data_IF_302154762302
#
_entry.id   IF_302154762302
#
_cell.length_a   1.000
_cell.length_b   1.000
_cell.length_c   1.000
_cell.angle_alpha   90.00
_cell.angle_beta   90.00
_cell.angle_gamma   90.00
#
_symmetry.space_group_name_H-M   'P 1'
#
loop_
_entity.id
_entity.type
_entity.pdbx_description
1 polymer ?
#
# COMPACT_ATOMS: atom_id res chain seq x y z
N UNK A 1 13.56 -17.58 -20.29
CA UNK A 1 12.66 -17.59 -18.92
C UNK A 1 12.41 -17.25 -17.94
N UNK A 2 13.49 -16.94 -17.40
CA UNK A 2 13.12 -16.27 -15.66
C UNK A 2 13.47 -14.70 -16.05
N UNK A 3 14.18 -13.93 -16.98
CA UNK A 3 14.27 -12.73 -17.14
C UNK A 3 12.75 -11.95 -17.55
N UNK A 4 11.94 -13.03 -18.41
CA UNK A 4 11.01 -13.24 -18.85
C UNK A 4 9.78 -12.88 -17.58
N UNK A 5 9.69 -13.65 -16.83
CA UNK A 5 9.07 -13.58 -15.60
C UNK A 5 9.25 -12.51 -14.68
N UNK A 6 10.68 -12.32 -14.52
CA UNK A 6 11.12 -11.32 -13.39
C UNK A 6 10.68 -9.77 -14.11
N UNK A 7 10.88 -9.84 -15.39
CA UNK A 7 10.72 -8.57 -16.28
C UNK A 7 8.66 -7.95 -16.31
N UNK A 8 8.04 -9.48 -15.80
CA UNK A 8 6.47 -9.42 -16.41
C UNK A 8 6.35 -9.06 -14.62
N UNK A 9 7.02 -9.17 -13.54
CA UNK A 9 6.71 -8.61 -11.97
C UNK A 9 7.27 -7.65 -11.92
N UNK A 10 8.03 -6.75 -12.17
CA UNK A 10 8.85 -5.66 -12.26
C UNK A 10 7.74 -4.89 -12.72
N UNK A 11 7.43 -5.01 -13.85
CA UNK A 11 6.41 -4.17 -15.17
C UNK A 11 5.40 -3.85 -14.69
N UNK A 12 4.69 -5.36 -13.26
CA UNK A 12 3.55 -4.93 -12.69
C UNK A 12 3.33 -4.43 -11.66
N UNK A 13 4.73 -4.67 -10.49
CA UNK A 13 5.03 -4.11 -9.40
C UNK A 13 4.96 -2.51 -9.99
N UNK A 14 5.61 -1.96 -10.76
CA UNK A 14 5.52 -0.39 -11.34
C UNK A 14 4.04 0.00 -11.36
N UNK A 15 3.50 -1.31 -12.33
CA UNK A 15 1.89 -0.63 -12.74
C UNK A 15 1.63 0.04 -11.50
N UNK A 16 1.31 -1.09 -10.58
CA UNK A 16 0.48 -0.84 -9.11
C UNK A 16 1.13 0.00 -8.60
N UNK A 17 1.86 0.06 -8.15
CA UNK A 17 2.62 1.70 -7.40
C UNK A 17 1.78 2.96 -8.08
N UNK A 18 2.30 2.78 -9.79
CA UNK A 18 1.27 4.34 -10.36
C UNK A 18 -0.05 3.86 -10.13
N UNK A 19 -0.51 3.22 -10.12
CA UNK A 19 -1.91 3.22 -10.01
C UNK A 19 -2.41 3.51 -8.73
N UNK A 20 -1.18 2.97 -7.56
CA UNK A 20 -1.75 3.09 -6.25
C UNK A 20 -1.71 4.54 -5.69
N UNK A 21 -0.61 4.91 -5.87
CA UNK A 21 -0.38 6.37 -6.06
C UNK A 21 -1.23 7.28 -6.52
N UNK A 22 -1.65 7.25 -7.46
CA UNK A 22 -2.42 8.07 -8.54
C UNK A 22 -4.01 7.86 -8.17
N UNK A 23 -4.33 6.85 -7.38
CA UNK A 23 -5.67 6.63 -6.92
C UNK A 23 -6.06 7.27 -5.39
N UNK A 24 -4.57 6.73 -4.71
CA UNK A 24 -4.21 7.94 -3.62
C UNK A 24 -4.75 9.49 -3.72
N UNK A 25 -3.57 9.79 -4.54
CA UNK A 25 -3.33 11.29 -5.09
C UNK A 25 -4.66 11.80 -5.53
N UNK A 26 -5.14 11.49 -6.39
CA UNK A 26 -6.71 11.61 -6.81
C UNK A 26 -7.85 11.85 -5.57
N UNK A 27 -8.00 10.67 -5.21
CA UNK A 27 -8.91 10.69 -3.98
C UNK A 27 -8.32 12.16 -3.23
N UNK A 28 -7.28 12.38 -2.26
CA UNK A 28 -6.89 13.58 -1.41
C UNK A 28 -7.08 14.60 -2.35
N UNK A 29 -6.82 14.51 -3.88
CA UNK A 29 -7.70 15.79 -4.83
C UNK A 29 -8.65 16.42 -4.78
N UNK A 30 -9.66 14.82 -5.23
CA UNK A 30 -11.08 15.43 -5.01
C UNK A 30 -11.70 15.37 -3.40
N UNK A 31 -11.41 15.68 -2.15
CA UNK A 31 -11.24 15.19 -0.90
C UNK A 31 -11.18 16.53 -0.73
N UNK A 32 -10.00 17.43 -1.32
CA UNK A 32 -10.00 18.40 -0.80
C UNK A 32 -10.47 19.88 -1.30
N UNK A 33 -10.75 19.42 -2.69
CA UNK A 33 -11.72 20.73 -3.77
C UNK A 33 -13.29 20.47 -3.67
N UNK A 34 -13.82 19.04 -2.95
CA UNK A 34 -15.37 18.85 -2.79
C UNK A 34 -16.01 18.75 -1.45
N UNK A 35 -14.74 18.87 -0.59
CA UNK A 35 -14.76 18.79 0.83
C UNK A 35 -14.70 20.16 1.37
N UNK A 36 -15.31 21.32 1.80
CA UNK A 36 -15.08 22.69 2.85
C UNK A 36 -14.95 22.47 4.07
N UNK A 37 -15.08 21.59 4.87
CA UNK A 37 -14.69 21.12 6.06
C UNK A 37 -13.32 20.07 6.27
N UNK A 38 -13.14 19.79 5.03
CA UNK A 38 -11.73 19.29 5.36
C UNK A 38 -10.29 20.04 4.61
N UNK A 39 -11.40 20.82 3.25
CA UNK A 39 -10.29 22.10 2.87
C UNK A 39 -9.82 22.79 4.11
N UNK A 40 -10.58 23.10 4.73
CA UNK A 40 -10.59 24.25 5.88
C UNK A 40 -9.77 22.83 6.99
N UNK A 41 -10.00 22.64 7.59
CA UNK A 41 -9.37 21.72 8.45
C UNK A 41 -7.65 21.52 8.62
N UNK A 42 -7.69 20.81 7.24
CA UNK A 42 -6.03 20.58 6.55
C UNK A 42 -5.30 21.90 6.07
N UNK A 43 -5.89 22.60 5.41
CA UNK A 43 -5.14 23.92 4.76
C UNK A 43 -4.37 23.43 3.76
N UNK A 44 -4.18 24.85 2.61
CA UNK A 44 -3.31 24.39 1.67
C UNK A 44 -1.96 23.94 2.22
N UNK A 45 -0.99 23.88 2.58
CA UNK A 45 0.25 23.65 3.01
C UNK A 45 0.50 22.50 3.73
N UNK A 46 -0.77 22.00 4.56
CA UNK A 46 -0.81 20.69 5.01
C UNK A 46 -0.81 19.80 3.54
N UNK A 47 -1.79 20.10 2.82
CA UNK A 47 -2.21 19.17 2.01
C UNK A 47 -1.17 18.84 0.87
N UNK A 48 -0.26 20.28 0.22
CA UNK A 48 0.53 19.86 -0.04
C UNK A 48 2.07 18.89 0.64
N UNK A 49 1.56 19.60 1.79
CA UNK A 49 3.00 18.29 2.68
C UNK A 49 2.43 16.89 2.52
N UNK A 50 1.04 16.95 2.92
CA UNK A 50 0.42 15.34 2.82
C UNK A 50 0.68 14.53 1.76
N UNK A 51 0.75 15.01 0.32
CA UNK A 51 1.04 14.83 -1.19
C UNK A 51 2.46 14.56 -1.07
N UNK A 52 3.13 15.25 -1.06
CA UNK A 52 4.68 15.29 -1.00
C UNK A 52 5.00 13.93 -0.52
N UNK A 53 4.87 13.92 1.03
CA UNK A 53 5.37 13.17 1.99
C UNK A 53 4.58 11.19 1.62
N UNK A 54 3.39 11.51 0.98
CA UNK A 54 3.01 10.25 0.73
C UNK A 54 3.68 9.95 -0.63
N UNK A 55 4.10 10.44 -1.33
CA UNK A 55 4.91 10.24 -2.88
C UNK A 55 6.30 9.66 -2.26
N UNK A 56 7.52 10.67 -1.27
CA UNK A 56 8.49 10.20 -1.33
C UNK A 56 7.82 8.80 -0.41
N UNK A 57 7.20 8.77 0.71
CA UNK A 57 6.73 7.38 1.41
C UNK A 57 6.72 6.27 0.64
N UNK A 58 5.83 6.41 -1.03
CA UNK A 58 5.04 5.48 -1.88
C UNK A 58 6.72 5.06 -2.19
N UNK A 59 7.27 5.86 -2.75
CA UNK A 59 8.81 5.82 -3.80
C UNK A 59 9.68 5.03 -2.57
N UNK A 60 9.83 5.45 -1.76
CA UNK A 60 10.53 4.74 -0.54
C UNK A 60 10.31 3.40 -0.68
N UNK A 61 9.05 3.05 -0.15
CA UNK A 61 8.50 1.55 -0.06
C UNK A 61 8.42 0.92 -1.70
N UNK A 62 8.36 1.17 -2.57
CA UNK A 62 8.56 0.88 -4.13
C UNK A 62 10.34 0.21 -3.86
N UNK A 63 11.06 1.27 -3.89
CA UNK A 63 12.62 0.58 -3.62
C UNK A 63 13.07 -0.37 -2.56
N UNK A 64 12.45 -0.14 -1.71
CA UNK A 64 12.77 -1.09 -0.54
C UNK A 64 12.37 -2.47 -0.89
N UNK A 65 11.24 -2.44 -1.38
CA UNK A 65 11.07 -3.58 -2.19
C UNK A 65 10.98 -4.36 -2.76
N UNK A 66 11.71 -3.56 -3.87
CA UNK A 66 12.71 -3.54 -5.07
C UNK A 66 13.81 -4.41 -4.33
N UNK A 67 14.48 -3.91 -3.52
CA UNK A 67 15.61 -4.74 -2.90
C UNK A 67 15.41 -5.58 -2.41
N UNK A 68 14.76 -5.93 -1.41
CA UNK A 68 13.63 -6.98 -0.58
C UNK A 68 13.91 -8.48 -1.85
N UNK A 69 13.18 -7.96 -3.09
CA UNK A 69 13.28 -8.95 -4.22
C UNK A 69 14.39 -9.49 -4.26
N UNK A 70 15.30 -9.09 -4.16
CA UNK A 70 16.35 -9.50 -5.06
C UNK A 70 17.91 -9.46 -4.30
N UNK A 71 17.72 -9.06 -2.98
CA UNK A 71 19.05 -8.77 -2.00
C UNK A 71 18.58 -9.31 -0.92
N UNK A 72 19.84 -10.31 -0.19
CA UNK A 72 19.65 -10.76 1.46
C UNK A 72 19.49 -9.11 2.11
N UNK A 73 18.80 -8.95 3.46
CA UNK A 73 17.99 -9.94 4.23
C UNK A 73 16.54 -9.87 3.61
N UNK A 74 16.11 -9.86 1.97
CA UNK A 74 14.80 -9.35 2.17
C UNK A 74 13.83 -10.10 2.12
N UNK A 75 13.59 -11.74 2.49
CA UNK A 75 12.98 -12.51 2.80
C UNK A 75 12.59 -12.45 3.97
N UNK A 76 12.61 -11.68 4.67
CA UNK A 76 12.41 -11.61 6.36
C UNK A 76 11.23 -10.18 6.40
N UNK A 77 11.81 -9.44 5.50
CA UNK A 77 10.59 -8.42 5.44
C UNK A 77 9.68 -8.42 4.95
N UNK A 78 10.01 -8.93 3.56
CA UNK A 78 8.69 -9.74 3.20
C UNK A 78 7.36 -10.49 3.83
N UNK A 79 7.88 -11.36 4.99
CA UNK A 79 7.74 -12.20 5.48
C UNK A 79 7.12 -11.44 6.69
N UNK A 80 7.45 -10.52 7.06
CA UNK A 80 7.03 -9.71 8.24
C UNK A 80 5.94 -8.65 7.66
N UNK A 81 5.92 -7.94 6.24
CA UNK A 81 5.11 -7.67 5.50
C UNK A 81 3.71 -8.34 5.51
N UNK A 82 4.48 -9.90 5.09
CA UNK A 82 2.65 -10.92 5.34
C UNK A 82 2.39 -10.88 6.16
N UNK A 83 2.74 -10.69 7.36
CA UNK A 83 2.13 -10.70 8.90
C UNK A 83 1.07 -9.53 9.14
N UNK A 84 1.99 -8.50 9.09
CA UNK A 84 1.61 -7.32 9.27
C UNK A 84 0.51 -6.07 8.41
N UNK A 85 0.28 -6.55 7.12
CA UNK A 85 -0.76 -5.80 6.54
C UNK A 85 -2.13 -6.83 6.88
N UNK A 86 -2.51 -8.04 7.15
CA UNK A 86 -3.67 -8.38 6.92
C UNK A 86 -4.18 -7.90 8.95
N UNK A 87 -2.99 -8.30 9.66
CA UNK A 87 -2.95 -6.93 11.27
C UNK A 87 -3.64 -5.89 10.96
N UNK A 88 -2.98 -5.28 9.96
CA UNK A 88 -3.29 -3.64 9.75
C UNK A 88 -4.86 -3.80 9.18
N UNK A 89 -5.22 -4.77 8.29
CA UNK A 89 -6.76 -4.57 7.93
C UNK A 89 -7.48 -4.80 8.49
N UNK A 90 -7.73 -5.71 9.32
CA UNK A 90 -7.83 -6.33 10.75
C UNK A 90 -8.65 -4.80 11.76
N UNK A 91 -7.78 -4.10 11.98
CA UNK A 91 -7.69 -3.06 12.83
C UNK A 91 -8.67 -2.00 11.94
N UNK A 92 -8.54 -1.58 10.80
CA UNK A 92 -9.17 -0.74 9.93
C UNK A 92 -10.41 -1.35 9.67
N UNK A 93 -11.03 -2.61 9.58
CA UNK A 93 -12.18 -3.00 9.93
C UNK A 93 -12.73 -2.44 11.36
N UNK A 94 -12.06 -2.60 12.43
CA UNK A 94 -12.66 -2.62 13.91
C UNK A 94 -12.93 -1.19 14.11
N UNK A 95 -11.88 -0.12 13.59
CA UNK A 95 -12.23 1.36 13.69
C UNK A 95 -13.36 1.41 12.70
N UNK A 96 -13.67 1.02 11.74
CA UNK A 96 -14.99 0.92 10.65
C UNK A 96 -16.24 0.68 11.68
N UNK A 97 -16.14 -0.74 12.10
CA UNK A 97 -17.11 -1.50 13.16
C UNK A 97 -17.40 0.02 14.51
N UNK A 98 -16.66 0.32 14.88
CA UNK A 98 -16.54 1.15 16.32
C UNK A 98 -17.47 2.45 15.78
N UNK A 99 -16.72 3.03 14.34
CA UNK A 99 -17.27 4.75 14.06
C UNK A 99 -19.01 4.51 13.23
N UNK A 100 -18.67 2.88 13.08
CA UNK A 100 -20.66 3.05 12.88
C UNK A 100 -21.64 2.73 14.01
N UNK A 101 -20.84 2.33 15.52
CA UNK A 101 -21.74 1.68 16.64
C UNK A 101 -21.59 2.85 17.57
N UNK A 102 -20.70 3.53 17.76
CA UNK A 102 -20.92 4.68 18.94
C UNK A 102 -20.89 5.82 18.25
N UNK A 103 -20.46 6.80 17.19
CA UNK A 103 -20.44 8.32 16.54
C UNK A 103 -22.16 8.73 16.71
N UNK A 104 -21.79 10.25 17.28
CA UNK A 104 -23.04 10.92 17.39
C UNK A 104 -23.33 11.52 15.92
N UNK A 105 -24.87 11.80 15.87
CA UNK A 105 -25.39 12.16 14.29
C UNK A 105 -24.37 12.60 13.32
N UNK A 106 -23.36 13.36 14.32
CA UNK A 106 -22.75 14.88 13.37
C UNK A 106 -21.68 14.08 12.68
N UNK A 107 -21.19 13.07 13.02
CA UNK A 107 -20.26 12.15 12.24
C UNK A 107 -20.19 11.60 11.21
N UNK A 108 -21.95 11.52 11.11
CA UNK A 108 -22.48 10.37 10.28
C UNK A 108 -22.43 11.19 8.78
N UNK A 109 -21.90 12.62 8.53
CA UNK A 109 -22.04 13.14 6.99
C UNK A 109 -20.77 13.03 6.39
N UNK A 110 -19.87 12.94 7.18
CA UNK A 110 -18.54 12.66 7.07
C UNK A 110 -18.67 10.93 6.62
N UNK A 111 -19.64 10.23 7.05
CA UNK A 111 -19.59 8.96 6.91
C UNK A 111 -19.04 8.17 5.66
N UNK A 112 -20.22 8.59 4.17
CA UNK A 112 -19.61 8.13 2.85
C UNK A 112 -18.02 8.55 2.97
N UNK A 113 -17.63 9.89 2.44
CA UNK A 113 -16.40 9.81 3.00
C UNK A 113 -15.01 9.17 3.64
N UNK A 114 -15.62 8.79 4.95
CA UNK A 114 -14.85 7.90 5.99
C UNK A 114 -14.82 6.27 5.41
N UNK A 115 -16.00 6.00 4.85
CA UNK A 115 -16.29 4.75 4.79
C UNK A 115 -15.74 4.62 3.29
N UNK A 116 -15.37 5.68 2.53
CA UNK A 116 -14.78 5.33 0.95
C UNK A 116 -13.23 5.64 1.26
N UNK A 117 -12.47 5.61 2.03
CA UNK A 117 -11.12 5.94 2.81
C UNK A 117 -11.03 4.38 3.26
N UNK A 118 -11.81 3.86 4.22
CA UNK A 118 -11.47 2.55 4.93
C UNK A 118 -11.70 1.63 3.36
N UNK A 119 -12.63 1.83 2.84
CA UNK A 119 -13.01 0.98 1.69
C UNK A 119 -11.55 0.94 1.13
N UNK A 120 -10.47 1.85 0.78
CA UNK A 120 -9.90 2.37 -0.07
C UNK A 120 -8.47 1.95 0.22
N UNK A 121 -8.81 2.16 1.96
CA UNK A 121 -7.15 1.61 2.73
C UNK A 121 -7.35 -0.26 2.53
N UNK A 122 -8.80 -0.97 2.99
CA UNK A 122 -8.39 -2.31 2.82
C UNK A 122 -7.81 -2.74 0.78
N UNK A 123 -8.97 -2.38 0.13
CA UNK A 123 -8.52 -2.14 -1.11
C UNK A 123 -7.00 -2.37 -1.16
N UNK A 124 -6.55 -0.86 -0.81
CA UNK A 124 -4.86 -1.21 -1.25
C UNK A 124 -3.55 -2.24 -0.59
N UNK A 125 -3.97 -2.91 0.90
CA UNK A 125 -3.72 -2.82 1.93
C UNK A 125 -3.63 -4.67 1.10
N UNK A 126 -5.16 -4.93 0.58
CA UNK A 126 -4.87 -6.68 -0.20
C UNK A 126 -4.05 -6.79 -1.61
N UNK A 127 -4.22 -5.63 -2.11
CA UNK A 127 -3.45 -5.42 -3.04
C UNK A 127 -1.61 -5.56 -3.42
N UNK A 128 -1.40 -4.82 -2.05
CA UNK A 128 0.10 -5.19 -1.02
C UNK A 128 0.60 -6.12 -0.74
N UNK A 129 -0.66 -6.79 -0.29
CA UNK A 129 -0.89 -8.23 0.45
C UNK A 129 -0.08 -8.92 -1.13
N UNK A 130 -1.13 -9.12 -1.79
CA UNK A 130 -1.19 -9.99 -3.51
C UNK A 130 0.06 -10.04 -3.50
N UNK A 131 0.75 -8.62 -3.58
CA UNK A 131 2.27 -8.11 -4.33
C UNK A 131 3.63 -8.81 -3.07
N UNK A 132 3.35 -8.66 -2.15
CA UNK A 132 4.05 -9.17 -1.05
C UNK A 132 4.15 -11.02 -1.29
N UNK A 133 3.16 -11.46 -1.44
CA UNK A 133 3.08 -13.00 -1.37
C UNK A 133 4.49 -13.26 -3.14
N UNK A 134 3.67 -12.54 -3.86
CA UNK A 134 4.14 -12.54 -5.74
C UNK A 134 5.77 -12.94 -5.61
N UNK A 135 6.19 -11.64 -4.80
CA UNK A 135 7.76 -11.00 -4.94
C UNK A 135 8.20 -12.39 -3.79
N UNK A 136 7.63 -12.40 -2.59
CA UNK A 136 8.09 -13.76 -1.40
C UNK A 136 8.30 -15.03 -2.33
N UNK A 137 7.30 -15.39 -3.61
CA UNK A 137 7.37 -16.93 -4.34
C UNK A 137 8.79 -16.50 -5.25
N UNK A 138 8.65 -14.96 -5.70
CA UNK A 138 9.85 -15.07 -6.69
C UNK A 138 11.29 -15.17 -6.04
N UNK A 139 11.61 -14.50 -4.53
CA UNK A 139 12.82 -14.39 -3.86
C UNK A 139 13.09 -16.07 -3.33
N UNK A 140 12.04 -16.79 -2.84
CA UNK A 140 12.47 -17.88 -2.94
C UNK A 140 12.75 -18.75 -4.25
N UNK A 141 12.30 -18.40 -5.86
CA UNK A 141 12.58 -19.08 -6.17
C UNK A 141 14.06 -18.40 -6.67
N UNK A 142 14.41 -17.14 -6.84
CA UNK A 142 15.80 -16.89 -6.84
C UNK A 142 16.74 -17.86 -6.43
N UNK A 143 16.63 -17.60 -4.82
CA UNK A 143 17.83 -18.06 -4.39
C UNK A 143 18.11 -19.32 -3.98
N UNK A 144 16.61 -20.42 -4.37
CA UNK A 144 16.95 -21.98 -4.57
C UNK A 144 17.65 -22.38 -5.55
N UNK A 145 18.00 -21.43 -6.53
CA UNK A 145 19.20 -21.62 -7.86
C UNK A 145 20.07 -20.84 -8.08
N UNK A 146 20.34 -19.76 -7.29
CA UNK A 146 21.54 -19.37 -6.83
C UNK A 146 22.30 -20.60 -5.69
N UNK A 147 21.47 -21.14 -5.00
CA UNK A 147 22.06 -22.63 -4.16
C UNK A 147 22.29 -23.88 -4.92
N UNK A 148 21.88 -24.25 -5.85
CA UNK A 148 22.11 -24.99 -7.02
C UNK A 148 23.38 -24.93 -7.86
N UNK A 149 23.51 -23.41 -8.50
CA UNK A 149 24.44 -23.34 -9.28
C UNK A 149 25.75 -22.73 -8.54
N UNK A 150 25.92 -22.68 -6.95
CA UNK A 150 27.15 -22.87 -6.38
C UNK A 150 27.76 -24.37 -5.91
N UNK A 151 26.39 -25.49 -6.15
CA UNK A 151 27.06 -26.62 -5.91
C UNK A 151 27.50 -27.63 -6.92
N UNK A 152 27.53 -26.68 -7.98
CA UNK A 152 28.32 -27.18 -9.48
C UNK A 152 29.41 -26.94 -9.88
#
# INVERSE_FOLDING_TARGET
MLDLVENKIKKNWLYALFVTCGLSMGFYYVSFFSNSTFRDLVGRNMFIFMIVFQTVFMLGWAYIYYRCAYKKPGRKFLAFHLIITPISSIFVILQMLNLFSFAPKVVRVNAIYDTSLFILGLAMGLVFFVFSLKLFKLNKKIKNRLATVSKD
#
